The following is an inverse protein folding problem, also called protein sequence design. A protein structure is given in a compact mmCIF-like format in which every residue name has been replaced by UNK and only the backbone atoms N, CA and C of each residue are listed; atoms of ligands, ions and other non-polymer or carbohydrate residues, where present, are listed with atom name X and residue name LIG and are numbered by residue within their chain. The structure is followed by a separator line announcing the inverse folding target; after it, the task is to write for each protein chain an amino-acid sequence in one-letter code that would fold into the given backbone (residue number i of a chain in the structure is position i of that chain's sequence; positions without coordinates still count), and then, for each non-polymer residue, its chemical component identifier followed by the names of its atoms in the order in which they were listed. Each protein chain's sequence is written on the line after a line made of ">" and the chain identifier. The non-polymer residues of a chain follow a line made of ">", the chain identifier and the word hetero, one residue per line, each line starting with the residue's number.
data_IF_985314847212
#
_entry.id   IF_985314847212
#
_cell.length_a   1.000
_cell.length_b   1.000
_cell.length_c   1.000
_cell.angle_alpha   90.00
_cell.angle_beta   90.00
_cell.angle_gamma   90.00
#
_symmetry.space_group_name_H-M   'P 1'
#
loop_
_entity.id
_entity.type
_entity.pdbx_description
1 polymer ?
#
# COMPACT_ATOMS: atom_id res chain seq x y z
N UNK A 1 -6.26 -22.86 30.95
CA UNK A 1 -5.97 -21.09 30.58
C UNK A 1 -6.49 -20.66 30.05
N UNK A 2 -7.44 -19.77 30.06
CA UNK A 2 -8.30 -18.91 29.24
C UNK A 2 -7.73 -17.87 28.30
N UNK A 3 -7.83 -17.77 27.31
CA UNK A 3 -6.86 -16.98 26.28
C UNK A 3 -7.25 -15.30 26.37
N UNK A 4 -6.16 -14.76 26.37
CA UNK A 4 -6.60 -13.41 26.59
C UNK A 4 -7.24 -12.72 25.32
N UNK A 5 -8.33 -11.94 25.53
CA UNK A 5 -8.80 -10.79 24.39
C UNK A 5 -8.15 -10.14 23.92
N UNK A 6 -8.42 -9.93 22.56
CA UNK A 6 -8.12 -8.67 22.19
C UNK A 6 -8.39 -7.51 22.61
N UNK A 7 -9.64 -7.80 23.12
CA UNK A 7 -10.18 -5.57 24.06
C UNK A 7 -9.11 -5.80 25.47
N UNK A 8 -9.00 -6.85 25.91
CA UNK A 8 -8.40 -7.14 27.26
C UNK A 8 -7.07 -6.09 26.65
N UNK A 9 -6.29 -7.00 26.08
CA UNK A 9 -4.85 -6.88 25.38
C UNK A 9 -4.63 -4.84 25.23
N UNK A 10 -5.87 -4.48 24.80
CA UNK A 10 -6.17 -3.24 24.07
C UNK A 10 -6.21 -2.63 25.28
N UNK A 11 -6.86 -2.58 26.43
CA UNK A 11 -6.82 -1.87 27.22
C UNK A 11 -5.85 -1.87 28.39
N UNK A 12 -5.26 -3.01 28.61
CA UNK A 12 -3.50 -3.12 29.22
C UNK A 12 -2.45 -2.51 28.40
N UNK A 13 -2.76 -1.83 27.17
CA UNK A 13 -1.76 -1.23 26.16
C UNK A 13 -2.20 0.34 26.24
N UNK A 14 -3.31 1.07 26.87
CA UNK A 14 -3.53 1.95 27.20
C UNK A 14 -3.05 2.57 28.70
N UNK A 15 -2.82 1.18 29.37
CA UNK A 15 -2.19 1.71 31.04
C UNK A 15 -0.77 1.59 30.91
N UNK A 16 0.02 1.10 29.86
CA UNK A 16 1.51 1.61 29.38
C UNK A 16 1.79 2.92 28.84
N UNK A 17 2.92 3.09 29.46
CA UNK A 17 3.69 4.74 29.44
C UNK A 17 4.08 4.45 27.54
N UNK A 18 4.22 5.52 26.97
CA UNK A 18 4.08 5.77 25.41
C UNK A 18 5.57 4.85 24.86
N UNK A 19 6.58 5.29 25.89
CA UNK A 19 7.97 4.59 25.29
C UNK A 19 8.07 2.52 25.44
N UNK A 20 7.04 2.02 26.29
CA UNK A 20 6.63 0.57 26.20
C UNK A 20 5.91 0.62 25.32
N UNK A 21 4.91 1.33 25.12
CA UNK A 21 3.46 1.22 23.89
C UNK A 21 4.54 0.71 22.48
N UNK A 22 5.56 1.64 22.32
CA UNK A 22 6.16 1.61 20.79
C UNK A 22 7.20 0.44 21.08
N UNK A 23 7.83 -0.08 22.24
CA UNK A 23 8.22 -0.97 22.37
C UNK A 23 7.57 -2.11 22.05
N UNK A 24 6.56 -2.59 22.63
CA UNK A 24 5.26 -3.32 22.10
C UNK A 24 4.97 -3.81 21.34
N UNK A 25 4.76 -2.60 19.93
CA UNK A 25 4.48 -2.86 18.64
C UNK A 25 5.77 -2.93 17.87
N UNK A 26 7.36 -2.68 17.87
CA UNK A 26 8.29 -3.15 17.42
C UNK A 26 8.52 -4.56 17.57
N UNK A 27 8.22 -4.71 19.39
CA UNK A 27 8.00 -6.83 19.31
C UNK A 27 7.15 -7.42 18.73
N UNK A 28 6.15 -7.09 18.36
CA UNK A 28 4.94 -7.23 17.71
C UNK A 28 5.33 -7.33 16.07
N UNK A 29 5.42 -6.45 15.40
CA UNK A 29 6.28 -6.44 14.12
C UNK A 29 7.67 -7.21 13.68
N UNK A 30 7.90 -7.65 14.93
CA UNK A 30 9.12 -8.66 14.72
C UNK A 30 9.15 -9.51 14.95
N UNK A 31 8.11 -9.97 15.52
CA UNK A 31 7.94 -11.96 15.67
C UNK A 31 6.72 -12.04 16.28
N UNK A 32 5.32 -11.40 16.06
CA UNK A 32 4.04 -11.83 15.70
C UNK A 32 3.49 -11.98 14.65
N UNK A 33 4.65 -11.26 13.25
CA UNK A 33 4.22 -11.34 11.59
C UNK A 33 5.34 -12.29 11.01
N UNK A 34 5.92 -12.43 11.95
CA UNK A 34 7.16 -13.48 11.43
C UNK A 34 6.69 -14.90 11.51
N UNK A 35 5.73 -15.62 10.75
CA UNK A 35 5.35 -16.77 10.24
C UNK A 35 5.39 -16.32 8.64
N UNK A 36 6.74 -16.84 8.30
CA UNK A 36 7.02 -17.05 6.63
C UNK A 36 5.96 -17.38 5.51
N UNK A 37 4.77 -17.59 5.95
CA UNK A 37 3.84 -18.02 5.16
C UNK A 37 2.84 -16.83 4.81
N UNK A 38 3.08 -16.09 5.35
CA UNK A 38 1.89 -14.59 4.46
C UNK A 38 2.28 -14.53 3.36
N UNK A 39 1.27 -15.15 2.16
CA UNK A 39 1.40 -14.77 1.17
C UNK A 39 1.04 -13.67 0.51
N UNK A 40 1.55 -13.16 -0.41
CA UNK A 40 1.97 -11.40 -1.07
C UNK A 40 0.02 -11.34 -1.36
N UNK A 41 -0.65 -12.56 -2.10
CA UNK A 41 -2.22 -12.33 -1.78
C UNK A 41 -2.66 -12.25 -0.47
N UNK A 42 -2.26 -12.51 0.59
CA UNK A 42 -3.19 -12.32 2.26
C UNK A 42 -2.70 -10.97 3.07
N UNK A 43 -2.19 -10.17 2.24
CA UNK A 43 -1.33 -9.22 2.88
C UNK A 43 -1.66 -7.64 1.92
N UNK A 44 -1.49 -7.99 0.43
CA UNK A 44 -1.98 -7.46 -0.67
C UNK A 44 -3.40 -7.86 -1.60
N UNK A 45 -3.61 -8.84 -1.13
CA UNK A 45 -4.77 -9.68 -1.98
C UNK A 45 -6.00 -8.44 -2.43
N UNK A 46 -6.62 -7.52 -1.47
CA UNK A 46 -7.07 -6.95 -1.56
C UNK A 46 -6.91 -5.14 -2.26
N UNK A 47 -5.37 -5.32 -2.49
CA UNK A 47 -5.09 -4.60 -3.22
C UNK A 47 -4.81 -4.41 -4.99
N UNK A 48 -4.82 -5.97 -5.15
CA UNK A 48 -5.01 -6.11 -6.51
C UNK A 48 -6.60 -5.29 -6.85
N UNK A 49 -7.55 -5.25 -6.39
CA UNK A 49 -9.00 -4.32 -6.16
C UNK A 49 -8.50 -2.82 -6.39
N UNK A 50 -7.64 -2.12 -5.78
CA UNK A 50 -7.59 -1.04 -4.88
C UNK A 50 -7.89 0.00 -6.08
N UNK A 51 -8.07 0.68 -6.02
CA UNK A 51 -7.68 2.05 -6.88
C UNK A 51 -7.04 3.23 -6.05
N UNK A 52 -5.80 3.96 -6.85
CA UNK A 52 -5.22 4.90 -6.16
C UNK A 52 -6.21 6.26 -6.88
N UNK A 53 -5.71 7.71 -5.99
CA UNK A 53 -5.98 8.43 -6.18
C UNK A 53 -5.16 8.70 -7.47
N UNK A 54 -4.74 10.14 -8.08
CA UNK A 54 -4.27 10.64 -9.45
C UNK A 54 -2.86 10.99 -8.38
N UNK A 55 -2.78 11.37 -6.89
CA UNK A 55 -1.45 11.68 -6.09
C UNK A 55 -0.79 10.44 -5.46
N UNK A 56 -1.68 9.29 -5.41
CA UNK A 56 -0.96 7.82 -4.94
C UNK A 56 -0.23 7.23 -6.01
N UNK A 57 -0.80 7.32 -7.04
CA UNK A 57 -0.79 6.97 -8.39
C UNK A 57 1.04 7.48 -8.89
N UNK A 58 0.76 8.97 -8.47
CA UNK A 58 2.49 9.51 -9.12
C UNK A 58 3.15 9.09 -8.12
N UNK A 59 3.22 8.92 -7.04
CA UNK A 59 3.88 8.51 -5.94
C UNK A 59 4.20 7.20 -5.80
N UNK A 60 3.44 6.01 -6.36
CA UNK A 60 3.15 4.53 -6.99
C UNK A 60 4.29 4.20 -8.06
N UNK A 61 4.31 5.27 -8.88
CA UNK A 61 5.55 5.38 -10.15
C UNK A 61 6.72 5.65 -9.66
N UNK A 62 6.87 6.85 -8.67
CA UNK A 62 8.19 7.61 -8.41
C UNK A 62 7.81 8.40 -9.74
N UNK A 63 7.27 9.30 -9.77
CA UNK A 63 7.28 10.18 -11.03
C UNK A 63 6.66 11.90 -10.17
N UNK A 64 6.98 12.55 -10.85
CA UNK A 64 6.06 14.02 -10.63
C UNK A 64 4.89 14.08 -11.16
N UNK A 65 3.72 14.82 -10.65
CA UNK A 65 2.18 14.45 -10.81
C UNK A 65 2.41 15.91 -12.24
N UNK A 66 3.19 16.55 -13.06
CA UNK A 66 3.52 16.91 -14.10
C UNK A 66 3.58 15.89 -14.93
N UNK A 67 4.44 14.98 -14.88
CA UNK A 67 4.76 13.38 -15.60
C UNK A 67 3.73 12.48 -15.41
N UNK A 68 3.09 12.20 -14.33
CA UNK A 68 1.70 11.55 -14.48
C UNK A 68 0.90 12.10 -15.06
N UNK A 69 0.22 13.88 -14.96
CA UNK A 69 -0.67 14.06 -15.96
C UNK A 69 -0.17 13.91 -17.31
N UNK A 70 0.59 14.20 -17.95
CA UNK A 70 1.41 13.70 -18.95
C UNK A 70 0.68 12.35 -19.61
N UNK A 71 1.32 11.08 -18.79
CA UNK A 71 0.81 9.74 -18.94
C UNK A 71 -0.71 9.68 -19.35
N UNK A 72 -1.43 10.19 -18.47
CA UNK A 72 -3.01 10.15 -18.31
C UNK A 72 -3.25 11.18 -19.87
N UNK A 73 -2.87 12.27 -20.34
CA UNK A 73 -3.60 12.82 -21.17
C UNK A 73 -2.98 12.46 -22.67
N UNK A 74 -1.77 11.72 -22.63
CA UNK A 74 -1.44 11.00 -23.50
C UNK A 74 -1.53 9.46 -24.26
N UNK A 75 -2.52 9.36 -23.26
CA UNK A 75 -3.55 7.63 -22.87
C UNK A 75 -2.38 6.41 -22.66
N UNK A 76 -1.22 6.68 -22.24
CA UNK A 76 -0.29 5.95 -21.57
C UNK A 76 -0.71 4.95 -20.37
N UNK A 77 -1.89 5.80 -19.24
CA UNK A 77 -2.21 5.59 -18.40
C UNK A 77 -3.87 5.96 -18.71
N UNK A 78 -4.57 5.19 -17.95
CA UNK A 78 -6.37 5.48 -17.95
C UNK A 78 -6.82 5.82 -16.87
N UNK A 79 -7.59 6.31 -16.32
CA UNK A 79 -8.25 5.59 -14.72
C UNK A 79 -9.66 4.89 -15.29
N UNK A 80 -9.43 3.91 -14.09
CA UNK A 80 -10.42 3.06 -13.89
C UNK A 80 -11.58 3.44 -13.59
N UNK A 81 -11.35 4.38 -12.71
CA UNK A 81 -13.37 4.80 -12.21
C UNK A 81 -12.94 6.28 -12.18
N UNK A 82 -14.15 6.90 -11.93
CA UNK A 82 -14.52 8.56 -11.47
C UNK A 82 -14.88 8.38 -9.94
N UNK A 83 -14.49 8.66 -9.30
CA UNK A 83 -15.15 9.08 -7.93
C UNK A 83 -15.76 10.54 -7.57
N UNK A 84 -16.70 11.01 -8.08
CA UNK A 84 -16.94 12.58 -8.62
C UNK A 84 -16.17 13.28 -9.51
N UNK A 85 -15.17 14.01 -9.19
CA UNK A 85 -14.10 14.82 -9.74
C UNK A 85 -13.13 14.16 -9.94
N UNK A 86 -12.66 13.14 -8.81
CA UNK A 86 -11.52 12.33 -8.78
C UNK A 86 -11.28 11.62 -9.75
N UNK A 87 -10.54 11.07 -10.60
CA UNK A 87 -9.85 9.88 -11.17
C UNK A 87 -9.23 9.17 -10.40
N UNK A 88 -9.70 7.51 -10.81
CA UNK A 88 -8.94 6.68 -9.75
C UNK A 88 -8.32 5.54 -11.10
N UNK A 89 -7.49 5.30 -10.21
CA UNK A 89 -6.25 4.01 -11.32
C UNK A 89 -6.10 3.07 -10.70
N UNK A 90 -6.59 1.65 -11.19
CA UNK A 90 -6.47 0.73 -10.65
C UNK A 90 -4.99 0.22 -10.87
N UNK A 91 -4.51 -0.47 -9.21
CA UNK A 91 -3.35 -0.69 -9.12
C UNK A 91 -2.16 -1.43 -10.07
N UNK A 92 -3.13 -2.66 -10.27
CA UNK A 92 -2.92 -3.73 -11.34
C UNK A 92 -2.53 -3.02 -12.91
N UNK A 93 -2.78 -1.79 -13.30
CA UNK A 93 -2.44 -1.00 -14.26
C UNK A 93 -1.18 -0.25 -14.16
N UNK A 94 -1.08 0.28 -12.82
CA UNK A 94 -0.03 0.92 -12.61
C UNK A 94 1.08 -0.05 -11.97
N UNK A 95 1.29 -1.20 -11.44
CA UNK A 95 2.20 -2.12 -11.66
C UNK A 95 2.66 -2.20 -13.14
N UNK A 96 1.75 -3.29 -13.98
CA UNK A 96 2.15 -3.43 -14.99
C UNK A 96 2.64 -1.86 -16.16
N UNK A 97 2.32 -0.75 -15.86
CA UNK A 97 2.76 0.86 -16.57
C UNK A 97 4.63 0.82 -15.83
N UNK A 98 4.57 0.76 -14.24
CA UNK A 98 5.88 0.78 -13.32
C UNK A 98 7.08 -0.50 -13.93
N UNK A 99 6.43 -1.72 -14.24
CA UNK A 99 7.23 -2.52 -15.10
C UNK A 99 7.85 -2.52 -16.53
N UNK A 100 6.89 -1.74 -17.30
CA UNK A 100 7.08 -1.15 -18.50
C UNK A 100 8.46 0.20 -18.45
N UNK A 101 8.27 0.92 -17.44
CA UNK A 101 9.41 1.60 -17.47
C UNK A 101 10.16 1.30 -17.03
N UNK A 102 10.16 0.13 -15.75
CA UNK A 102 11.50 -0.41 -15.90
C UNK A 102 12.72 -0.77 -16.77
N UNK A 103 11.63 -1.57 -17.43
CA UNK A 103 11.96 -1.69 -18.73
C UNK A 103 12.87 -1.19 -19.84
N UNK A 104 12.20 -0.15 -20.29
CA UNK A 104 12.88 1.31 -21.23
C UNK A 104 14.12 1.71 -20.54
N UNK A 105 14.01 2.03 -19.26
CA UNK A 105 15.35 2.98 -18.97
C UNK A 105 16.32 1.41 -18.57
N UNK A 106 16.54 0.36 -18.64
CA UNK A 106 17.87 -0.52 -18.62
C UNK A 106 18.14 -0.65 -19.83
N UNK A 107 17.91 0.11 -21.21
CA UNK A 107 18.47 -0.15 -22.34
C UNK A 107 19.55 0.97 -22.81
N UNK A 108 20.23 1.53 -21.68
CA UNK A 108 21.65 1.83 -21.65
C UNK A 108 22.68 1.37 -21.43
#
# INVERSE_FOLDING_TARGET
>A
MSAITAEELFQELKTMPASERNRFFTLLAINAFRDDNLTHEQVFGDLANDEFTAQEAAEYLEVSMSTFRRYVQTGKLKASSELGRNQMFATHDLKAFKRALKNVKGTH
#
